data_IF_004016073439
#
_entry.id   IF_004016073439
#
_cell.length_a   1.000
_cell.length_b   1.000
_cell.length_c   1.000
_cell.angle_alpha   90.00
_cell.angle_beta   90.00
_cell.angle_gamma   90.00
#
_symmetry.space_group_name_H-M   'P 1'
#
loop_
_entity.id
_entity.type
_entity.pdbx_description
1 polymer ?
#
# COMPACT_ATOMS: atom_id res chain seq x y z
N UNK A 1 -23.50 26.72 -83.08
CA UNK A 1 -22.89 27.56 -81.53
C UNK A 1 -24.16 26.39 -80.57
N UNK A 2 -23.18 25.56 -79.49
CA UNK A 2 -22.14 25.96 -78.64
C UNK A 2 -21.82 24.41 -77.92
N UNK A 3 -20.68 24.36 -78.47
CA UNK A 3 -19.58 24.00 -76.93
C UNK A 3 -19.68 22.67 -76.17
N UNK A 4 -18.75 22.16 -76.08
CA UNK A 4 -18.69 21.08 -75.00
C UNK A 4 -17.70 21.73 -73.70
N UNK A 5 -18.19 21.06 -73.01
CA UNK A 5 -17.30 20.29 -71.96
C UNK A 5 -17.69 19.65 -70.67
N UNK A 6 -16.34 18.75 -70.37
CA UNK A 6 -15.73 17.79 -69.62
C UNK A 6 -16.07 18.10 -68.65
N UNK A 7 -16.23 16.63 -67.33
CA UNK A 7 -15.73 17.09 -65.85
C UNK A 7 -16.91 16.11 -65.30
N UNK A 8 -16.47 15.15 -64.53
CA UNK A 8 -15.22 14.26 -63.66
C UNK A 8 -16.72 14.03 -62.28
N UNK A 9 -16.57 13.28 -62.03
CA UNK A 9 -16.92 11.86 -60.90
C UNK A 9 -16.40 12.64 -59.90
N UNK A 10 -17.56 12.75 -59.01
CA UNK A 10 -17.26 13.35 -57.40
C UNK A 10 -18.17 12.49 -56.79
N UNK A 11 -17.61 11.07 -55.80
CA UNK A 11 -18.09 10.50 -54.87
C UNK A 11 -18.71 11.63 -53.71
N UNK A 12 -20.09 11.40 -53.36
CA UNK A 12 -20.39 12.26 -52.09
C UNK A 12 -20.38 10.99 -51.00
N UNK A 13 -18.97 11.40 -50.19
CA UNK A 13 -19.11 10.54 -49.05
C UNK A 13 -19.97 10.77 -47.83
N UNK A 14 -21.37 10.17 -47.62
CA UNK A 14 -21.70 10.74 -46.39
C UNK A 14 -20.50 10.67 -45.57
N UNK A 15 -20.55 11.57 -44.59
CA UNK A 15 -19.90 11.72 -43.44
C UNK A 15 -21.04 11.26 -42.11
N UNK A 16 -20.44 10.28 -42.04
CA UNK A 16 -21.18 9.69 -40.34
C UNK A 16 -20.42 10.42 -39.61
N UNK A 17 -21.09 11.56 -38.66
CA UNK A 17 -20.76 12.03 -37.87
C UNK A 17 -20.48 11.46 -36.54
N UNK A 18 -19.49 10.11 -36.44
CA UNK A 18 -19.29 10.11 -34.99
C UNK A 18 -18.90 11.18 -33.83
N UNK A 19 -19.89 11.15 -32.56
CA UNK A 19 -19.18 11.79 -32.05
C UNK A 19 -18.19 11.50 -31.08
N UNK A 20 -17.07 11.92 -31.40
CA UNK A 20 -15.65 11.46 -30.59
C UNK A 20 -15.76 11.86 -29.39
N UNK A 21 -16.58 10.92 -28.58
CA UNK A 21 -16.81 10.76 -26.87
C UNK A 21 -15.85 10.69 -26.27
N UNK A 22 -14.72 11.36 -26.27
CA UNK A 22 -13.18 10.76 -25.41
C UNK A 22 -13.78 10.38 -23.92
N UNK A 23 -14.78 9.49 -23.36
CA UNK A 23 -15.74 9.16 -22.20
C UNK A 23 -14.82 8.75 -21.00
N UNK A 24 -14.41 9.76 -20.44
CA UNK A 24 -13.19 9.61 -19.47
C UNK A 24 -14.38 8.76 -18.58
N UNK A 25 -13.77 7.16 -17.77
CA UNK A 25 -14.27 6.42 -16.99
C UNK A 25 -14.87 7.38 -15.90
N UNK A 26 -15.94 7.34 -15.14
CA UNK A 26 -16.78 7.73 -14.23
C UNK A 26 -17.45 6.37 -13.29
N UNK A 27 -17.87 6.87 -12.73
CA UNK A 27 -18.59 6.31 -11.22
C UNK A 27 -19.12 6.75 -10.47
N UNK A 28 -20.37 5.86 -9.61
CA UNK A 28 -21.13 6.47 -8.86
C UNK A 28 -20.56 6.13 -7.67
N UNK A 29 -21.24 7.22 -6.34
CA UNK A 29 -20.94 7.18 -5.04
C UNK A 29 -21.26 5.25 -4.66
N UNK A 30 -22.51 4.76 -5.18
CA UNK A 30 -22.52 3.34 -4.62
C UNK A 30 -21.90 2.20 -4.82
N UNK A 31 -21.19 2.67 -6.38
CA UNK A 31 -20.44 1.11 -7.01
C UNK A 31 -18.97 1.52 -6.59
N UNK A 32 -18.86 2.95 -6.00
CA UNK A 32 -17.17 2.90 -5.30
C UNK A 32 -17.37 2.44 -4.19
N UNK A 33 -18.61 2.53 -3.69
CA UNK A 33 -19.08 1.98 -2.09
C UNK A 33 -18.48 0.27 -2.05
N UNK A 34 -19.32 -0.46 -3.08
CA UNK A 34 -19.64 -1.60 -3.68
C UNK A 34 -17.98 -2.08 -3.48
N UNK A 35 -17.09 -1.40 -4.70
CA UNK A 35 -15.70 -1.33 -5.16
C UNK A 35 -15.41 -1.59 -3.47
N UNK A 36 -14.97 -0.27 -2.76
CA UNK A 36 -14.26 -0.64 -1.72
C UNK A 36 -14.56 -1.63 -0.19
N UNK A 37 -16.16 -2.30 -0.22
CA UNK A 37 -16.34 -3.31 0.84
C UNK A 37 -15.96 -4.56 -0.22
N UNK A 38 -15.81 -4.96 -1.09
CA UNK A 38 -15.19 -6.38 -1.77
C UNK A 38 -13.71 -5.98 -1.95
N UNK A 39 -13.20 -5.11 -2.01
CA UNK A 39 -11.59 -5.13 -1.31
C UNK A 39 -11.07 -5.21 -0.14
N UNK A 40 -11.98 -4.34 0.54
CA UNK A 40 -11.97 -5.13 1.94
C UNK A 40 -11.86 -6.10 2.64
N UNK A 41 -13.05 -6.95 2.13
CA UNK A 41 -13.18 -8.55 2.32
C UNK A 41 -12.07 -9.39 1.55
N UNK A 42 -11.79 -9.02 0.44
CA UNK A 42 -10.20 -9.77 -0.36
C UNK A 42 -9.17 -9.13 0.45
N UNK A 43 -8.92 -8.38 0.90
CA UNK A 43 -7.64 -7.67 0.97
C UNK A 43 -7.58 -7.87 2.72
N UNK A 44 -8.58 -7.95 3.95
CA UNK A 44 -8.27 -7.72 4.77
C UNK A 44 -9.05 -8.89 5.87
N UNK A 45 -10.08 -9.58 5.37
CA UNK A 45 -11.10 -10.98 5.95
C UNK A 45 -10.17 -12.26 5.27
N UNK A 46 -9.74 -11.96 3.58
CA UNK A 46 -9.30 -13.26 3.21
C UNK A 46 -10.33 -14.48 3.35
N UNK A 47 -11.74 -13.58 2.81
CA UNK A 47 -12.71 -14.78 2.38
C UNK A 47 -12.39 -15.46 1.09
N UNK A 48 -12.27 -16.63 0.97
CA UNK A 48 -11.87 -17.55 -0.20
C UNK A 48 -13.18 -17.72 -1.10
N UNK A 49 -14.52 -17.04 -0.94
CA UNK A 49 -15.45 -16.84 -1.60
C UNK A 49 -15.89 -16.00 -2.30
N UNK A 50 -15.11 -14.59 -2.37
CA UNK A 50 -14.90 -13.13 -2.57
C UNK A 50 -13.41 -13.57 -3.60
N UNK A 51 -13.71 -13.45 -4.81
CA UNK A 51 -12.77 -13.28 -6.03
C UNK A 51 -12.79 -11.80 -6.35
N UNK A 52 -11.51 -11.10 -6.95
CA UNK A 52 -11.62 -9.96 -7.54
C UNK A 52 -12.47 -10.03 -8.89
N UNK A 53 -12.20 -10.96 -9.65
CA UNK A 53 -13.53 -10.84 -10.64
C UNK A 53 -14.28 -10.89 -10.58
N UNK A 54 -15.28 -11.42 -9.31
CA UNK A 54 -16.99 -11.35 -9.21
C UNK A 54 -17.15 -9.78 -8.20
N UNK A 55 -16.09 -8.97 -7.62
CA UNK A 55 -16.32 -8.12 -7.82
C UNK A 55 -16.54 -7.09 -8.40
N UNK A 56 -15.48 -7.11 -9.44
CA UNK A 56 -15.19 -6.34 -10.78
C UNK A 56 -16.56 -6.62 -11.67
N UNK A 57 -16.89 -7.85 -11.77
CA UNK A 57 -18.14 -7.84 -12.63
C UNK A 57 -20.25 -7.03 -11.93
N UNK A 58 -19.84 -6.93 -10.64
CA UNK A 58 -21.04 -6.68 -9.64
C UNK A 58 -20.32 -5.00 -9.77
N UNK A 59 -19.55 -4.29 -9.93
CA UNK A 59 -18.77 -2.85 -9.80
C UNK A 59 -19.23 -2.48 -11.58
N UNK A 60 -18.63 -3.13 -12.29
CA UNK A 60 -18.40 -2.75 -13.81
C UNK A 60 -19.29 -3.28 -14.85
N UNK A 61 -20.00 -4.67 -14.38
CA UNK A 61 -20.74 -5.32 -15.15
C UNK A 61 -19.98 -6.12 -16.13
N UNK A 62 -18.23 -5.95 -15.55
CA UNK A 62 -18.02 -6.78 -16.90
C UNK A 62 -16.49 -7.76 -15.89
N UNK A 63 -16.39 -9.10 -16.21
CA UNK A 63 -15.33 -9.42 -15.37
C UNK A 63 -13.75 -8.90 -15.87
N UNK A 64 -13.42 -8.74 -16.95
CA UNK A 64 -12.26 -7.86 -17.25
C UNK A 64 -12.27 -6.82 -17.73
N UNK A 65 -11.80 -6.13 -16.75
CA UNK A 65 -11.44 -4.59 -16.75
C UNK A 65 -10.97 -4.02 -17.84
N UNK A 66 -11.43 -2.79 -18.10
CA UNK A 66 -10.62 -1.89 -19.08
C UNK A 66 -9.32 -1.42 -18.06
N UNK A 67 -8.19 -1.01 -19.03
CA UNK A 67 -6.97 -0.73 -18.39
C UNK A 67 -7.70 0.77 -17.17
N UNK A 68 -8.31 1.71 -17.64
CA UNK A 68 -8.74 2.46 -16.61
C UNK A 68 -9.67 2.10 -15.49
N UNK A 69 -10.58 1.31 -15.33
CA UNK A 69 -11.09 0.80 -14.32
C UNK A 69 -9.82 -0.43 -13.54
N UNK A 70 -9.47 -0.80 -14.04
CA UNK A 70 -7.78 -1.27 -13.41
C UNK A 70 -6.97 -0.64 -12.70
N UNK A 71 -6.73 1.04 -13.21
CA UNK A 71 -6.12 1.80 -12.58
C UNK A 71 -6.40 1.95 -11.37
N UNK A 72 -8.02 2.19 -11.73
CA UNK A 72 -9.50 3.41 -10.47
C UNK A 72 -9.04 2.17 -9.34
N UNK A 73 -9.03 0.69 -9.90
CA UNK A 73 -9.67 -0.50 -8.24
C UNK A 73 -8.20 0.05 -7.74
N UNK A 74 -6.72 -0.15 -8.44
CA UNK A 74 -5.64 -0.33 -7.93
C UNK A 74 -5.27 0.92 -7.28
N UNK A 75 -5.61 2.27 -7.15
CA UNK A 75 -5.78 3.39 -6.54
C UNK A 75 -6.49 2.99 -5.39
N UNK A 76 -7.53 2.77 -5.38
CA UNK A 76 -8.31 2.47 -4.50
C UNK A 76 -7.76 1.73 -3.59
N UNK A 77 -7.02 0.26 -3.91
CA UNK A 77 -6.32 -0.58 -3.13
C UNK A 77 -5.07 0.42 -2.13
N UNK A 78 -4.44 0.85 -2.95
CA UNK A 78 -3.44 2.10 -2.48
C UNK A 78 -3.87 2.42 -1.72
N UNK A 79 -5.07 3.74 -1.84
CA UNK A 79 -5.32 4.16 -0.81
C UNK A 79 -5.48 3.73 0.40
N UNK A 80 -6.58 2.78 0.94
CA UNK A 80 -6.89 1.99 1.73
C UNK A 80 -5.54 1.41 2.44
N UNK A 81 -4.80 0.86 1.55
CA UNK A 81 -3.35 0.44 2.58
C UNK A 81 -2.83 1.37 2.72
N UNK A 82 -1.99 2.71 2.40
CA UNK A 82 -1.63 3.90 2.70
C UNK A 82 -3.05 4.30 4.19
N UNK A 83 -3.98 4.65 4.06
CA UNK A 83 -4.60 4.96 5.37
C UNK A 83 -4.78 4.19 6.51
N UNK A 84 -4.75 3.07 6.09
CA UNK A 84 -4.58 1.88 7.16
C UNK A 84 -3.14 1.68 7.83
N UNK A 85 -1.68 1.89 7.29
CA UNK A 85 -0.87 1.90 7.90
C UNK A 85 -0.36 3.76 8.18
N UNK A 86 -1.15 4.11 7.79
CA UNK A 86 -1.09 5.95 8.38
C UNK A 86 -1.65 5.88 9.84
N UNK A 87 -2.70 4.48 10.04
CA UNK A 87 -4.00 4.79 11.03
C UNK A 87 -4.61 6.46 11.09
N UNK A 88 -5.32 6.72 9.78
CA UNK A 88 -5.50 8.27 9.73
C UNK A 88 -7.20 7.60 10.29
N UNK A 89 -7.67 8.94 10.86
CA UNK A 89 -9.17 8.84 11.08
C UNK A 89 -9.87 9.36 9.80
N UNK A 90 -11.27 9.75 9.92
CA UNK A 90 -11.79 10.12 8.28
C UNK A 90 -11.83 11.49 8.01
N UNK A 91 -11.36 12.40 9.09
CA UNK A 91 -10.95 13.54 8.90
C UNK A 91 -9.67 13.66 8.06
N UNK A 92 -8.66 12.83 8.42
CA UNK A 92 -7.18 12.67 7.71
C UNK A 92 -7.16 11.96 6.15
N UNK A 93 -8.07 11.25 6.40
CA UNK A 93 -8.54 10.50 5.18
C UNK A 93 -9.18 11.72 3.82
N UNK A 94 -10.27 12.42 4.77
CA UNK A 94 -11.27 13.43 3.64
C UNK A 94 -10.41 14.69 3.35
N UNK A 95 -9.05 14.97 4.15
CA UNK A 95 -8.39 15.80 4.08
C UNK A 95 -7.44 15.36 2.86
N UNK A 96 -6.54 14.48 2.85
CA UNK A 96 -5.83 13.37 2.03
C UNK A 96 -6.53 13.55 0.41
N UNK A 97 -7.78 13.35 0.16
CA UNK A 97 -8.28 12.96 -1.01
C UNK A 97 -8.75 13.69 -1.41
N UNK A 98 -9.26 15.11 -0.59
CA UNK A 98 -9.20 16.74 -1.77
C UNK A 98 -8.17 17.30 -1.62
N UNK A 99 -6.50 16.96 -1.09
CA UNK A 99 -5.67 18.31 -1.07
C UNK A 99 -4.39 17.25 -2.13
N UNK A 100 -4.64 15.81 -1.97
CA UNK A 100 -3.45 15.06 -2.58
C UNK A 100 -4.09 15.44 -4.37
N UNK A 101 -2.92 15.47 -5.30
CA UNK A 101 -3.12 15.91 -6.51
C UNK A 101 -3.25 14.37 -7.37
N UNK A 102 -2.88 13.23 -6.80
CA UNK A 102 -2.96 12.21 -7.21
C UNK A 102 -3.89 11.49 -6.75
N UNK A 103 -4.72 11.42 -5.50
CA UNK A 103 -5.60 11.14 -5.00
C UNK A 103 -6.93 11.33 -5.62
N UNK A 104 -7.01 12.93 -5.65
CA UNK A 104 -7.77 13.60 -6.42
C UNK A 104 -8.55 13.84 -7.88
N UNK A 105 -6.92 13.09 -8.45
CA UNK A 105 -7.66 12.87 -10.40
C UNK A 105 -8.33 11.51 -10.40
N UNK A 106 -8.37 10.72 -9.21
CA UNK A 106 -8.83 9.26 -9.04
C UNK A 106 -10.62 9.81 -8.26
N UNK A 107 -10.45 10.48 -7.21
CA UNK A 107 -11.93 10.72 -6.41
C UNK A 107 -11.85 11.95 -6.80
N UNK A 108 -12.53 12.64 -8.13
CA UNK A 108 -12.47 13.91 -8.47
C UNK A 108 -13.97 14.46 -7.47
N UNK A 109 -15.09 13.82 -7.29
CA UNK A 109 -16.29 14.44 -7.02
C UNK A 109 -16.45 14.44 -5.37
N UNK A 110 -17.27 15.53 -5.63
CA UNK A 110 -17.56 15.35 -3.48
C UNK A 110 -18.49 14.18 -3.09
N UNK A 111 -19.25 13.49 -3.96
CA UNK A 111 -20.06 12.01 -3.48
C UNK A 111 -19.02 10.59 -3.45
N UNK A 112 -17.99 10.80 -4.60
CA UNK A 112 -16.94 9.61 -4.52
C UNK A 112 -15.86 10.02 -2.97
N UNK A 113 -15.71 11.05 -2.54
CA UNK A 113 -15.07 11.30 -1.47
C UNK A 113 -15.90 11.30 -0.31
N UNK A 114 -17.52 11.61 0.05
CA UNK A 114 -18.12 11.04 0.97
C UNK A 114 -18.08 9.89 0.97
N UNK A 115 -18.48 8.69 -0.20
CA UNK A 115 -18.21 7.28 -0.27
C UNK A 115 -16.73 6.58 0.32
N UNK A 116 -15.88 7.08 0.31
CA UNK A 116 -14.80 6.50 0.91
C UNK A 116 -15.01 6.88 2.50
N UNK A 117 -15.08 8.04 2.31
CA UNK A 117 -14.66 8.50 4.17
C UNK A 117 -16.29 7.40 4.53
N UNK A 118 -17.29 7.28 4.13
CA UNK A 118 -18.43 6.20 4.77
C UNK A 118 -17.97 5.22 5.18
N UNK A 119 -17.17 4.47 3.92
CA UNK A 119 -16.38 3.23 4.25
C UNK A 119 -15.77 3.50 5.22
N UNK A 120 -14.54 4.19 5.12
CA UNK A 120 -13.59 4.33 6.48
C UNK A 120 -13.96 4.50 7.82
N UNK A 121 -15.04 5.23 7.64
CA UNK A 121 -15.35 5.34 9.45
C UNK A 121 -16.06 3.96 9.61
N UNK A 122 -16.47 3.06 9.01
CA UNK A 122 -17.30 1.65 9.44
C UNK A 122 -15.72 0.71 9.35
N UNK A 123 -15.04 0.87 8.50
CA UNK A 123 -14.11 -0.24 8.76
C UNK A 123 -12.51 0.22 9.28
N UNK A 124 -11.79 1.27 9.60
CA UNK A 124 -10.56 1.76 9.69
C UNK A 124 -10.13 1.08 10.96
N UNK A 125 -10.74 0.60 11.81
CA UNK A 125 -10.49 0.09 13.30
C UNK A 125 -10.55 -1.46 13.14
N UNK A 126 -11.24 -2.10 12.34
CA UNK A 126 -10.95 -3.54 11.74
C UNK A 126 -9.45 -3.93 10.42
N UNK A 127 -9.61 -2.58 9.49
CA UNK A 127 -8.67 -2.70 8.74
C UNK A 127 -6.98 -2.51 9.66
N UNK A 128 -7.20 -1.54 10.34
CA UNK A 128 -5.99 -1.60 11.41
C UNK A 128 -5.48 -2.30 12.43
N UNK A 129 -6.68 -2.59 12.98
CA UNK A 129 -6.55 -4.16 13.73
C UNK A 129 -5.86 -5.47 12.74
N UNK A 130 -6.42 -5.71 11.81
CA UNK A 130 -5.71 -6.75 10.71
C UNK A 130 -4.32 -6.40 10.58
N UNK A 131 -4.23 -5.27 9.85
CA UNK A 131 -2.99 -4.69 9.75
C UNK A 131 -2.08 -5.24 11.12
N UNK A 132 -2.28 -5.21 12.33
CA UNK A 132 -1.31 -5.05 13.10
C UNK A 132 -1.33 -6.81 13.68
N UNK A 133 -2.34 -8.01 13.47
CA UNK A 133 -2.75 -8.89 13.37
C UNK A 133 -1.23 -9.66 12.73
N UNK A 134 -1.62 -9.19 11.07
CA UNK A 134 -1.45 -9.65 10.12
C UNK A 134 1.01 -9.34 10.46
N UNK A 135 0.99 -7.99 10.99
CA UNK A 135 2.16 -7.68 11.09
C UNK A 135 2.73 -8.56 12.27
N UNK A 136 2.10 -9.10 13.24
CA UNK A 136 2.69 -9.36 14.22
C UNK A 136 2.73 -11.26 13.91
N UNK A 137 1.93 -11.37 13.01
CA UNK A 137 2.46 -12.85 12.17
C UNK A 137 3.78 -12.87 11.64
N UNK A 138 3.59 -11.52 10.41
CA UNK A 138 5.13 -11.41 9.93
C UNK A 138 6.21 -11.14 11.03
N UNK A 139 6.29 -10.19 11.72
CA UNK A 139 7.15 -10.21 12.29
C UNK A 139 7.39 -11.37 13.40
N UNK A 140 6.86 -12.18 13.74
CA UNK A 140 6.64 -13.65 14.01
C UNK A 140 7.10 -13.50 15.66
N UNK A 141 8.36 -13.03 16.28
CA UNK A 141 8.79 -13.31 17.46
C UNK A 141 9.02 -11.78 18.15
N UNK A 142 7.93 -12.05 18.84
CA UNK A 142 8.41 -11.35 20.57
C UNK A 142 9.70 -11.65 20.97
N UNK A 143 10.40 -10.64 21.11
CA UNK A 143 11.88 -10.93 22.01
C UNK A 143 11.16 -10.38 23.58
N UNK A 144 11.92 -11.93 24.28
CA UNK A 144 11.76 -12.17 25.33
C UNK A 144 12.89 -11.92 26.40
N UNK A 145 13.94 -12.04 25.62
CA UNK A 145 15.09 -11.99 26.68
C UNK A 145 16.41 -11.28 25.44
N UNK A 146 17.66 -10.77 26.24
CA UNK A 146 18.21 -10.29 25.31
C UNK A 146 19.52 -10.29 26.32
N UNK A 147 20.61 -11.16 26.02
CA UNK A 147 22.10 -11.06 27.07
C UNK A 147 22.97 -10.96 26.06
N UNK A 148 24.13 -10.46 26.79
CA UNK A 148 25.37 -10.29 26.10
C UNK A 148 26.36 -9.85 27.07
N UNK A 149 27.76 -10.14 26.73
CA UNK A 149 29.01 -10.17 27.14
C UNK A 149 30.02 -9.54 26.31
N UNK A 150 31.31 -9.09 27.11
CA UNK A 150 32.12 -8.74 26.01
C UNK A 150 33.40 -9.23 25.92
N UNK A 151 34.11 -9.90 24.63
CA UNK A 151 34.81 -10.68 25.01
C UNK A 151 36.10 -10.16 24.41
N UNK A 152 37.27 -10.45 24.67
CA UNK A 152 38.33 -9.99 23.63
C UNK A 152 38.88 -11.06 23.37
N UNK A 153 39.33 -10.99 21.50
CA UNK A 153 39.70 -11.75 20.80
C UNK A 153 40.98 -11.34 20.24
N UNK A 154 41.88 -12.48 20.66
CA UNK A 154 43.39 -12.02 19.83
C UNK A 154 43.07 -12.25 18.17
N UNK A 155 43.55 -11.13 17.60
CA UNK A 155 43.60 -10.76 15.64
C UNK A 155 45.02 -10.96 15.91
N UNK A 156 45.77 -12.37 15.21
CA UNK A 156 46.73 -12.64 15.09
C UNK A 156 47.63 -11.79 13.93
N UNK A 157 46.69 -11.33 12.83
CA UNK A 157 47.09 -10.42 11.82
C UNK A 157 47.04 -9.36 11.95
N UNK A 158 46.39 -8.35 13.17
CA UNK A 158 46.71 -6.92 13.48
C UNK A 158 48.23 -6.49 14.37
N UNK A 159 49.28 -6.38 13.74
CA UNK A 159 50.62 -6.34 14.59
C UNK A 159 50.59 -5.32 15.51
N UNK A 160 49.69 -4.24 15.86
CA UNK A 160 49.25 -3.23 16.35
C UNK A 160 48.17 -2.77 17.66
N UNK A 161 47.68 -3.94 17.51
CA UNK A 161 46.37 -4.71 18.59
C UNK A 161 45.96 -6.01 18.48
N UNK A 162 46.94 -6.67 19.13
CA UNK A 162 47.25 -7.65 19.40
C UNK A 162 45.76 -8.58 20.25
N UNK A 163 44.92 -7.59 20.72
CA UNK A 163 43.25 -7.50 21.41
C UNK A 163 42.10 -7.09 20.75
N UNK A 164 41.13 -7.82 19.93
CA UNK A 164 39.80 -6.97 19.23
C UNK A 164 38.52 -7.15 20.45
N UNK A 165 37.89 -5.89 20.67
CA UNK A 165 36.96 -6.47 21.93
C UNK A 165 35.33 -6.08 21.02
N UNK A 166 34.97 -7.31 21.18
CA UNK A 166 33.58 -8.04 20.25
C UNK A 166 32.69 -8.11 21.42
N UNK A 167 31.27 -7.83 21.57
CA UNK A 167 30.31 -7.74 21.73
C UNK A 167 29.42 -9.72 21.62
N UNK A 168 29.07 -10.26 22.36
CA UNK A 168 29.01 -11.63 22.03
C UNK A 168 27.70 -10.97 22.61
N UNK A 169 26.40 -11.29 21.79
CA UNK A 169 24.87 -10.72 22.05
C UNK A 169 23.97 -12.42 21.35
N UNK A 170 22.74 -12.77 22.31
CA UNK A 170 22.33 -13.48 22.74
C UNK A 170 20.95 -12.86 22.95
N UNK A 171 19.47 -13.22 21.69
CA UNK A 171 18.42 -13.23 21.50
C UNK A 171 17.55 -14.39 21.87
N UNK A 172 16.56 -14.18 22.64
CA UNK A 172 15.44 -15.19 22.74
C UNK A 172 14.30 -14.74 22.21
N UNK A 173 13.70 -15.36 21.68
CA UNK A 173 12.20 -15.34 20.94
C UNK A 173 11.12 -16.10 21.92
N UNK A 174 9.85 -15.20 21.78
CA UNK A 174 8.88 -16.33 21.90
C UNK A 174 7.99 -17.23 21.40
N UNK A 175 8.62 -17.50 20.12
CA UNK A 175 7.81 -18.63 18.92
C UNK A 175 8.61 -19.51 19.17
N UNK A 176 9.84 -19.72 19.42
CA UNK A 176 10.66 -21.00 19.75
C UNK A 176 11.91 -20.46 20.68
N UNK A 177 11.09 -21.07 22.39
CA UNK A 177 11.82 -20.87 23.31
C UNK A 177 13.28 -21.42 23.36
N UNK A 178 13.78 -22.42 22.12
CA UNK A 178 14.87 -23.45 22.11
C UNK A 178 15.68 -22.30 20.99
N UNK A 179 15.20 -21.72 20.23
CA UNK A 179 16.15 -20.48 18.90
C UNK A 179 16.25 -19.35 19.84
N UNK A 180 17.65 -19.54 20.22
CA UNK A 180 18.57 -18.64 20.96
C UNK A 180 18.87 -17.87 19.56
N UNK A 181 18.85 -16.81 19.21
CA UNK A 181 20.13 -16.14 18.02
C UNK A 181 21.21 -15.87 18.84
N UNK A 182 22.21 -16.44 18.40
CA UNK A 182 24.02 -15.70 18.89
C UNK A 182 24.64 -15.35 17.84
N UNK A 183 24.83 -14.23 18.34
CA UNK A 183 25.70 -13.24 17.24
C UNK A 183 26.94 -12.58 18.18
N UNK A 184 27.81 -11.94 17.14
CA UNK A 184 28.63 -11.11 17.42
C UNK A 184 29.27 -9.80 16.71
N UNK A 185 29.10 -8.71 17.63
CA UNK A 185 29.50 -7.19 17.08
C UNK A 185 30.36 -6.97 17.09
N UNK A 186 30.96 -5.78 16.35
CA UNK A 186 32.23 -5.07 16.98
C UNK A 186 31.62 -3.69 17.14
N UNK A 187 32.76 -3.29 17.76
CA UNK A 187 32.70 -1.91 18.05
C UNK A 187 31.60 -0.41 17.33
N UNK A 188 31.99 -0.91 16.00
CA UNK A 188 31.17 0.30 15.09
C UNK A 188 29.63 -0.38 14.73
N UNK A 189 29.96 -1.74 14.98
CA UNK A 189 28.26 -2.32 14.39
C UNK A 189 27.97 -2.18 15.88
N UNK A 190 28.03 -2.15 17.47
CA UNK A 190 27.05 -2.12 18.04
C UNK A 190 27.22 -0.81 17.88
N UNK A 191 27.67 0.63 17.76
CA UNK A 191 27.57 1.99 17.59
C UNK A 191 26.01 2.02 16.75
N UNK A 192 26.32 1.41 15.53
CA UNK A 192 25.38 1.69 14.85
C UNK A 192 23.74 1.10 14.77
N UNK A 193 23.94 -0.13 16.23
CA UNK A 193 22.54 -0.84 15.90
C UNK A 193 21.88 0.42 17.44
N UNK A 194 22.13 0.83 17.96
CA UNK A 194 22.35 1.51 19.14
C UNK A 194 21.77 3.25 18.76
N UNK A 195 22.51 2.93 17.44
CA UNK A 195 22.10 4.70 16.51
C UNK A 195 20.22 4.37 16.09
N UNK A 196 20.61 3.39 15.57
CA UNK A 196 18.97 2.91 15.55
C UNK A 196 17.62 2.71 16.22
N UNK A 197 18.38 2.12 17.14
CA UNK A 197 17.11 2.24 18.43
C UNK A 197 16.42 3.62 19.05
N UNK A 198 17.93 4.54 18.88
CA UNK A 198 17.31 6.10 19.39
C UNK A 198 16.68 6.85 18.15
N UNK A 199 16.91 6.62 17.00
CA UNK A 199 15.92 6.83 15.71
C UNK A 199 14.83 6.27 16.36
N UNK A 200 14.36 5.04 16.23
CA UNK A 200 13.04 4.16 16.55
C UNK A 200 12.22 4.65 17.86
N UNK A 201 13.17 4.96 19.23
CA UNK A 201 12.93 5.52 20.06
C UNK A 201 12.25 7.31 20.30
N UNK A 202 12.86 8.00 19.16
CA UNK A 202 12.39 9.44 18.64
C UNK A 202 11.08 8.95 17.88
N UNK A 203 11.11 8.20 17.35
CA UNK A 203 9.31 8.18 16.80
C UNK A 203 8.22 7.81 17.62
N UNK A 204 8.48 6.75 18.21
CA UNK A 204 8.08 6.58 19.48
C UNK A 204 7.52 8.06 20.21
N UNK A 205 8.13 8.36 20.81
CA UNK A 205 8.08 9.75 21.42
C UNK A 205 6.98 10.38 20.71
N UNK A 206 7.34 10.91 19.10
CA UNK A 206 6.74 11.93 18.84
C UNK A 206 4.84 11.46 18.45
N UNK A 207 4.60 10.12 18.57
CA UNK A 207 3.00 9.60 18.44
C UNK A 207 2.56 9.04 19.52
N UNK A 208 3.51 9.37 20.89
CA UNK A 208 2.75 8.81 22.13
C UNK A 208 2.47 10.06 23.03
#
# INVERSE_FOLDING_TARGET
MFSEQTGEQTDEAHTVNTPSENTAFTIDGKYLLALLKGLHQIMYEKDSDITESAVYQQVFGNEILTEEQSQFAKKCKQIIKLAGFKNWNSDALKEYLTNDEEAKSFISTPELVQSFVKFWSLNSLQIHQKLISDSKEEFGNTMIDMKWRIDQKTNINKLSEINESVAVVQISTRSDVNSTLLFEMDKDTVKSVMEQFKVIQSRIDQLS
#
